data_IF_890685054681
#
_entry.id   IF_890685054681
#
_cell.length_a   1.000
_cell.length_b   1.000
_cell.length_c   1.000
_cell.angle_alpha   90.00
_cell.angle_beta   90.00
_cell.angle_gamma   90.00
#
_symmetry.space_group_name_H-M   'P 1'
#
loop_
_entity.id
_entity.type
_entity.pdbx_description
1 polymer ?
#
# COMPACT_ATOMS: atom_id res chain seq x y z
N UNK A 1 -13.23 -16.45 14.23
CA UNK A 1 -13.77 -17.43 13.63
C UNK A 1 -13.66 -17.64 11.99
N UNK A 2 -14.26 -18.74 11.55
CA UNK A 2 -14.34 -19.66 10.60
C UNK A 2 -15.67 -19.18 10.20
N UNK A 3 -16.42 -18.90 8.81
CA UNK A 3 -17.79 -19.17 8.66
C UNK A 3 -18.15 -20.02 7.73
N UNK A 4 -19.34 -20.25 7.22
CA UNK A 4 -19.62 -21.28 5.94
C UNK A 4 -19.14 -20.67 4.89
N UNK A 5 -18.74 -21.24 4.29
CA UNK A 5 -18.01 -20.67 2.36
C UNK A 5 -16.12 -20.21 3.17
N UNK A 6 -15.72 -19.75 4.39
CA UNK A 6 -14.08 -19.57 4.55
C UNK A 6 -13.46 -20.51 4.27
N UNK A 7 -12.18 -20.19 3.73
CA UNK A 7 -11.17 -21.35 3.65
C UNK A 7 -10.48 -21.19 3.86
N UNK A 8 -9.27 -21.78 4.33
CA UNK A 8 -7.61 -21.22 4.83
C UNK A 8 -6.80 -21.87 3.76
N UNK A 9 -5.48 -21.56 4.18
CA UNK A 9 -4.71 -22.24 3.30
C UNK A 9 -4.11 -21.10 1.94
N UNK A 10 -4.66 -19.89 2.56
CA UNK A 10 -4.44 -19.33 0.75
C UNK A 10 -3.61 -18.48 0.32
N UNK A 11 -2.20 -18.75 1.39
CA UNK A 11 -0.86 -18.87 1.08
C UNK A 11 -0.26 -20.17 -0.30
N UNK A 12 -1.26 -20.97 -0.27
CA UNK A 12 -1.48 -22.10 -1.66
C UNK A 12 -1.61 -21.54 -2.70
N UNK A 13 -2.59 -20.57 -2.50
CA UNK A 13 -3.11 -19.93 -4.28
C UNK A 13 -2.02 -19.43 -4.80
N UNK A 14 -1.17 -18.24 -3.83
CA UNK A 14 -0.22 -17.84 -4.14
C UNK A 14 1.08 -18.71 -5.06
N UNK A 15 0.90 -19.35 -4.46
CA UNK A 15 2.54 -20.67 -4.46
C UNK A 15 2.24 -21.12 -5.97
N UNK A 16 0.73 -21.89 -6.07
CA UNK A 16 0.31 -22.57 -7.20
C UNK A 16 0.33 -21.61 -8.57
N UNK A 17 0.44 -20.39 -8.29
CA UNK A 17 0.17 -19.34 -9.35
C UNK A 17 1.92 -18.82 -9.82
N UNK A 18 2.12 -19.14 -9.20
CA UNK A 18 4.35 -18.35 -9.45
C UNK A 18 4.94 -19.78 -9.76
N UNK A 19 5.11 -19.79 -11.31
CA UNK A 19 5.86 -20.61 -11.90
C UNK A 19 7.84 -20.91 -11.09
N UNK A 20 7.72 -19.96 -10.94
CA UNK A 20 9.09 -19.70 -9.75
C UNK A 20 9.01 -20.65 -8.23
N UNK A 21 7.40 -20.97 -7.89
CA UNK A 21 7.75 -21.97 -6.67
C UNK A 21 8.14 -22.81 -6.68
N UNK A 22 9.05 -23.14 -6.35
CA UNK A 22 9.70 -24.40 -5.86
C UNK A 22 9.20 -25.88 -5.10
N UNK A 23 9.22 -26.56 -5.02
CA UNK A 23 8.49 -27.80 -4.55
C UNK A 23 8.38 -27.43 -2.86
N UNK A 24 9.14 -26.62 -2.13
CA UNK A 24 9.05 -26.04 -0.76
C UNK A 24 7.19 -25.38 -0.90
N UNK A 25 6.54 -25.54 0.12
CA UNK A 25 5.01 -25.32 0.45
C UNK A 25 5.18 -24.38 1.32
N UNK A 26 4.37 -22.83 0.92
CA UNK A 26 4.48 -22.31 1.92
C UNK A 26 3.92 -22.10 3.59
N UNK A 27 4.15 -21.70 4.32
CA UNK A 27 4.15 -22.18 5.73
C UNK A 27 2.78 -21.18 5.90
N UNK A 28 1.62 -21.70 6.71
CA UNK A 28 0.37 -21.11 7.26
C UNK A 28 0.61 -19.92 7.90
N UNK A 29 -0.26 -18.94 7.63
CA UNK A 29 -0.06 -17.35 8.49
C UNK A 29 -1.16 -17.42 9.93
N UNK A 30 -1.93 -18.72 9.96
CA UNK A 30 -2.92 -19.39 11.27
C UNK A 30 -2.94 -20.39 11.27
N UNK A 31 -3.18 -20.56 13.15
CA UNK A 31 -3.58 -22.23 12.98
C UNK A 31 -5.08 -22.23 13.48
N UNK A 32 -5.38 -23.28 12.15
CA UNK A 32 -7.03 -23.43 12.46
C UNK A 32 -7.56 -24.68 12.99
N UNK A 33 -8.15 -24.53 14.37
CA UNK A 33 -8.98 -25.66 14.98
C UNK A 33 -10.46 -25.83 14.70
N UNK A 34 -11.31 -27.17 14.81
CA UNK A 34 -12.50 -27.50 15.32
C UNK A 34 -12.86 -27.27 16.24
N UNK A 35 -13.76 -26.32 16.86
CA UNK A 35 -14.31 -26.31 18.00
C UNK A 35 -15.90 -27.28 18.18
N UNK A 36 -15.77 -27.68 16.84
CA UNK A 36 -17.28 -28.56 16.71
C UNK A 36 -17.00 -29.65 15.69
N UNK A 37 -18.04 -30.51 15.36
CA UNK A 37 -18.11 -31.14 14.25
C UNK A 37 -18.31 -30.31 12.98
N UNK A 38 -17.26 -30.56 11.75
CA UNK A 38 -17.25 -29.01 10.66
C UNK A 38 -17.05 -30.32 9.18
N UNK A 39 -17.89 -30.34 8.89
CA UNK A 39 -17.57 -30.64 7.17
C UNK A 39 -16.54 -29.79 6.20
N UNK A 40 -16.03 -30.32 5.57
CA UNK A 40 -15.00 -29.33 4.78
C UNK A 40 -14.64 -29.96 3.91
N UNK A 41 -14.37 -29.55 2.41
CA UNK A 41 -13.80 -29.67 1.03
C UNK A 41 -12.26 -29.28 1.32
N UNK A 42 -11.14 -30.48 1.20
CA UNK A 42 -9.77 -30.76 1.23
C UNK A 42 -9.64 -30.49 -0.76
N UNK A 43 -8.51 -29.34 -0.87
CA UNK A 43 -7.56 -29.67 -2.07
C UNK A 43 -5.90 -29.65 -1.86
N UNK A 44 -5.46 -30.63 -2.60
CA UNK A 44 -4.18 -31.08 -1.75
C UNK A 44 -2.85 -30.13 -3.17
N UNK A 45 -2.26 -29.65 -2.20
CA UNK A 45 -1.32 -28.70 -2.80
C UNK A 45 -0.69 -28.67 -4.01
N UNK A 46 -0.78 -30.46 -4.48
CA UNK A 46 -0.49 -30.53 -6.19
C UNK A 46 -1.59 -30.47 -7.10
N UNK A 47 -2.60 -31.01 -6.75
CA UNK A 47 -3.74 -30.65 -7.32
C UNK A 47 -4.21 -29.41 -7.64
N UNK A 48 -3.80 -28.71 -6.49
CA UNK A 48 -4.04 -26.99 -6.76
C UNK A 48 -3.26 -26.35 -7.98
N UNK A 49 -2.11 -26.87 -7.69
CA UNK A 49 -0.67 -25.99 -8.77
C UNK A 49 -0.95 -27.21 -10.15
N UNK A 50 -1.49 -27.83 -10.07
CA UNK A 50 -1.82 -28.58 -11.54
C UNK A 50 -3.01 -27.83 -12.08
N UNK A 51 -4.24 -27.66 -11.52
CA UNK A 51 -5.17 -26.71 -12.07
C UNK A 51 -4.73 -25.61 -11.94
N UNK A 52 -4.18 -24.62 -10.78
CA UNK A 52 -3.64 -23.39 -11.45
C UNK A 52 -2.78 -23.23 -12.87
N UNK A 53 -2.10 -23.77 -12.62
CA UNK A 53 -1.12 -24.18 -14.11
C UNK A 53 -2.22 -24.40 -15.42
N UNK A 54 -3.20 -24.90 -15.10
CA UNK A 54 -4.28 -25.02 -16.50
C UNK A 54 -4.79 -23.64 -16.94
N UNK A 55 -4.83 -23.01 -15.53
CA UNK A 55 -5.93 -21.27 -15.24
C UNK A 55 -4.94 -20.26 -15.97
N UNK A 56 -3.53 -20.32 -15.96
CA UNK A 56 -2.46 -19.65 -16.17
C UNK A 56 -2.30 -19.41 -17.80
N UNK A 57 -3.18 -19.94 -18.21
CA UNK A 57 -3.84 -19.89 -20.18
C UNK A 57 -4.68 -19.01 -20.12
N UNK A 58 -5.79 -19.05 -18.91
CA UNK A 58 -6.75 -18.18 -19.23
C UNK A 58 -6.80 -16.66 -18.54
N UNK A 59 -6.92 -15.61 -20.19
CA UNK A 59 -6.82 -14.12 -19.25
C UNK A 59 -8.22 -13.99 -18.94
N UNK A 60 -8.75 -14.68 -17.44
CA UNK A 60 -9.87 -13.96 -16.94
C UNK A 60 -9.52 -12.93 -16.20
N UNK A 61 -9.92 -11.62 -16.22
CA UNK A 61 -9.62 -10.66 -15.70
C UNK A 61 -10.25 -11.06 -13.97
N UNK A 62 -11.64 -11.82 -13.92
CA UNK A 62 -11.98 -11.96 -12.76
C UNK A 62 -11.47 -13.26 -11.58
N UNK A 63 -10.94 -14.12 -12.66
CA UNK A 63 -10.09 -14.88 -11.64
C UNK A 63 -8.51 -14.09 -11.40
N UNK A 64 -8.33 -13.88 -12.31
CA UNK A 64 -6.91 -12.65 -12.05
C UNK A 64 -7.14 -11.50 -10.51
N UNK A 65 -8.57 -11.27 -10.29
CA UNK A 65 -8.84 -10.74 -9.29
C UNK A 65 -8.87 -11.21 -8.38
N UNK A 66 -9.65 -12.15 -8.07
CA UNK A 66 -10.19 -13.19 -7.17
C UNK A 66 -8.65 -13.17 -6.46
N UNK A 67 -7.51 -13.93 -7.35
CA UNK A 67 -6.40 -14.54 -6.77
C UNK A 67 -5.58 -13.02 -6.13
N UNK A 68 -5.62 -12.16 -6.65
CA UNK A 68 -5.01 -10.96 -5.90
C UNK A 68 -5.54 -10.61 -4.70
N UNK A 69 -7.40 -10.51 -4.48
CA UNK A 69 -7.44 -10.11 -3.70
C UNK A 69 -7.40 -11.43 -2.26
N UNK A 70 -7.51 -12.44 -2.71
CA UNK A 70 -6.93 -13.20 -1.46
C UNK A 70 -5.89 -13.32 -0.61
N UNK A 71 -4.69 -12.95 -2.16
CA UNK A 71 -3.34 -13.33 -2.28
C UNK A 71 -3.13 -12.20 -0.84
N UNK A 72 -2.53 -12.62 0.44
CA UNK A 72 -2.02 -11.91 1.42
C UNK A 72 -0.81 -10.85 1.47
N UNK A 73 0.28 -11.24 -0.02
CA UNK A 73 1.35 -10.08 -0.17
C UNK A 73 0.25 -9.03 -0.68
N UNK A 74 -0.52 -9.35 -1.74
CA UNK A 74 -1.03 -8.54 -2.35
C UNK A 74 -2.49 -7.35 -1.27
N UNK A 75 -2.91 -7.99 -0.53
CA UNK A 75 -3.83 -7.60 0.60
C UNK A 75 -2.87 -6.50 1.51
N UNK A 76 -1.90 -6.63 1.84
CA UNK A 76 -0.75 -6.30 2.42
C UNK A 76 -0.39 -4.71 2.20
N UNK A 77 0.17 -5.25 0.56
CA UNK A 77 0.23 -4.39 -0.37
C UNK A 77 -0.33 -2.80 -0.45
N UNK A 78 -1.78 -3.32 -0.76
CA UNK A 78 -2.51 -2.73 -1.14
C UNK A 78 -3.35 -1.33 -0.11
N UNK A 79 -3.31 -1.92 1.16
CA UNK A 79 -3.81 -1.69 2.90
C UNK A 79 -2.70 -0.71 2.32
N UNK A 80 -1.14 -0.94 2.49
CA UNK A 80 -0.18 -0.56 2.86
C UNK A 80 -0.41 0.96 2.00
N UNK A 81 -0.63 0.94 0.78
CA UNK A 81 -0.26 2.01 -0.36
C UNK A 81 -1.63 2.88 0.16
N UNK A 82 -3.19 2.26 0.50
CA UNK A 82 -4.13 3.55 0.99
C UNK A 82 -3.17 3.74 1.89
N UNK A 83 -2.79 3.49 2.90
CA UNK A 83 -2.48 4.13 4.79
C UNK A 83 -1.47 5.45 3.92
N UNK A 84 -0.30 4.82 3.10
CA UNK A 84 0.30 6.18 2.28
C UNK A 84 -0.43 7.19 1.65
N UNK A 85 -1.07 6.53 0.95
CA UNK A 85 -1.80 7.86 0.50
C UNK A 85 -2.76 8.94 1.24
N UNK A 86 -3.57 8.22 1.95
CA UNK A 86 -4.48 8.63 3.11
C UNK A 86 -3.14 10.16 4.10
N UNK A 87 -1.81 9.43 4.91
CA UNK A 87 -1.05 10.10 5.31
C UNK A 87 -0.64 11.25 4.51
N UNK A 88 -0.52 11.03 3.33
CA UNK A 88 0.10 12.28 2.62
C UNK A 88 -1.27 12.93 2.00
N UNK A 89 -2.54 12.69 2.00
CA UNK A 89 -4.01 13.56 2.04
C UNK A 89 -3.79 13.96 3.28
N UNK A 90 -3.80 13.20 4.49
CA UNK A 90 -4.28 14.48 5.69
C UNK A 90 -3.26 15.15 6.34
N UNK A 91 -2.01 14.95 6.23
CA UNK A 91 -1.12 16.17 5.88
C UNK A 91 -1.28 17.39 5.42
N UNK A 92 -1.58 17.06 3.81
CA UNK A 92 -2.33 18.09 2.72
C UNK A 92 -3.44 18.98 3.87
N UNK A 93 -4.04 18.30 4.54
CA UNK A 93 -5.34 19.18 4.49
C UNK A 93 -5.13 19.88 6.04
N UNK A 94 -4.13 19.50 6.92
CA UNK A 94 -3.59 20.50 7.98
C UNK A 94 -3.04 21.34 7.89
N UNK A 95 -2.39 21.46 6.52
CA UNK A 95 -1.69 22.36 5.86
C UNK A 95 -2.43 23.78 5.41
N UNK A 96 -3.21 22.93 4.69
CA UNK A 96 -4.06 23.77 4.26
C UNK A 96 -5.14 24.81 5.23
N UNK A 97 -5.22 23.98 6.35
CA UNK A 97 -5.85 24.64 7.51
C UNK A 97 -5.46 25.24 8.30
N UNK A 98 -3.97 25.36 8.38
CA UNK A 98 -3.09 26.68 9.19
C UNK A 98 -2.91 27.41 8.30
N UNK A 99 -2.66 27.41 6.86
CA UNK A 99 -2.92 28.62 6.10
C UNK A 99 -3.91 29.12 5.86
N UNK A 100 -5.32 28.75 6.09
CA UNK A 100 -6.28 29.46 6.20
C UNK A 100 -6.65 30.13 7.47
N UNK A 101 -6.13 29.76 8.69
CA UNK A 101 -5.96 30.31 10.07
C UNK A 101 -5.05 31.61 9.75
N UNK A 102 -3.78 31.22 9.31
CA UNK A 102 -3.08 32.29 9.19
C UNK A 102 -3.78 33.68 8.28
N UNK A 103 -3.87 33.25 7.33
CA UNK A 103 -4.87 34.62 6.10
C UNK A 103 -6.01 35.15 6.91
N UNK A 104 -6.50 34.28 7.84
CA UNK A 104 -7.87 35.06 8.91
C UNK A 104 -7.20 35.94 9.64
N UNK A 105 -5.99 35.98 10.17
CA UNK A 105 -5.46 36.45 11.39
C UNK A 105 -4.96 37.31 11.01
N UNK A 106 -4.44 37.52 9.65
CA UNK A 106 -4.05 38.53 9.21
C UNK A 106 -4.76 39.74 8.42
N UNK A 107 -6.44 39.30 8.58
CA UNK A 107 -7.03 40.09 8.05
C UNK A 107 -7.80 41.11 8.96
N UNK A 108 -7.34 40.67 10.43
CA UNK A 108 -7.89 41.13 11.77
C UNK A 108 -6.85 42.51 12.07
N UNK A 109 -5.48 42.45 11.58
CA UNK A 109 -4.92 43.42 12.93
C UNK A 109 -4.27 44.41 12.18
N UNK A 110 -5.40 45.01 10.69
CA UNK A 110 -5.28 46.16 10.12
C UNK A 110 -6.01 47.36 10.29
N UNK A 111 -6.51 47.53 12.20
CA UNK A 111 -7.05 48.62 12.46
C UNK A 111 -6.68 48.74 13.57
N UNK A 112 -5.40 48.83 14.26
CA UNK A 112 -5.45 49.21 15.84
C UNK A 112 -4.21 50.27 15.75
N UNK A 113 -4.67 51.93 16.01
CA UNK A 113 -4.33 52.59 15.58
C UNK A 113 -3.36 53.20 16.77
N UNK A 114 -2.36 53.75 16.04
CA UNK A 114 -1.16 54.40 17.08
C UNK A 114 -1.02 54.57 18.49
N UNK A 115 -0.03 54.38 18.86
CA UNK A 115 -0.02 54.69 20.61
C UNK A 115 1.26 54.00 21.22
N UNK A 116 2.39 55.77 21.28
CA UNK A 116 3.72 55.65 21.73
C UNK A 116 3.99 54.60 21.90
N UNK A 117 5.38 54.57 22.17
CA UNK A 117 6.48 54.34 23.76
C UNK A 117 7.00 53.30 22.75
N UNK A 118 8.05 53.27 22.63
CA UNK A 118 10.02 52.00 22.51
C UNK A 118 9.62 50.63 22.26
N UNK A 119 11.05 50.59 21.80
CA UNK A 119 11.46 48.80 21.82
C UNK A 119 10.68 48.81 20.54
N UNK A 120 11.96 47.76 19.85
CA UNK A 120 11.81 46.68 18.92
C UNK A 120 10.44 47.64 17.83
N UNK A 121 11.39 47.80 16.36
CA UNK A 121 10.01 47.42 15.47
C UNK A 121 9.07 46.65 15.18
N UNK A 122 7.87 46.63 15.57
CA UNK A 122 6.96 45.38 15.57
C UNK A 122 6.95 45.01 14.83
N UNK A 123 6.89 45.31 13.13
CA UNK A 123 6.84 44.75 11.81
C UNK A 123 8.09 44.57 11.86
N UNK A 124 9.44 44.77 11.96
CA UNK A 124 10.69 44.17 11.84
C UNK A 124 10.27 42.51 12.54
N UNK A 125 9.59 42.83 14.08
CA UNK A 125 9.82 41.32 14.41
C UNK A 125 8.78 39.97 13.99
N UNK A 126 7.78 40.99 13.37
CA UNK A 126 6.46 40.48 12.42
C UNK A 126 7.33 39.67 11.17
N UNK A 127 8.03 40.17 10.36
CA UNK A 127 8.86 39.87 9.43
C UNK A 127 9.85 38.61 9.31
N UNK A 128 10.44 38.95 10.58
CA UNK A 128 11.64 37.98 10.97
C UNK A 128 10.91 36.77 11.13
N UNK A 129 9.75 36.64 11.99
CA UNK A 129 8.80 35.46 12.10
C UNK A 129 7.87 35.00 11.17
N UNK A 130 7.88 35.47 10.03
CA UNK A 130 7.08 34.41 9.13
C UNK A 130 8.01 34.96 8.07
N UNK A 131 9.90 34.90 7.93
CA UNK A 131 10.75 34.85 7.37
C UNK A 131 11.02 32.92 8.07
N UNK A 132 11.34 32.99 9.28
CA UNK A 132 11.55 32.10 9.94
C UNK A 132 10.60 30.69 9.80
N UNK A 133 9.05 31.27 10.04
CA UNK A 133 8.38 30.23 9.44
C UNK A 133 8.39 29.79 7.95
N UNK A 134 8.69 30.70 7.22
CA UNK A 134 8.71 29.78 5.64
C UNK A 134 10.20 29.22 5.65
N UNK A 135 11.30 29.78 6.06
CA UNK A 135 12.54 28.49 6.03
C UNK A 135 12.10 27.30 6.99
N UNK A 136 11.84 27.29 8.20
CA UNK A 136 11.31 26.09 8.57
C UNK A 136 10.05 25.20 7.66
N UNK A 137 9.37 25.53 7.07
CA UNK A 137 8.71 24.85 5.52
C UNK A 137 9.17 24.06 5.01
N UNK A 138 10.25 24.37 4.84
CA UNK A 138 11.65 23.61 3.54
C UNK A 138 11.65 22.51 3.83
N UNK A 139 12.46 22.82 5.27
CA UNK A 139 12.69 21.53 5.43
C UNK A 139 11.62 20.49 6.11
N UNK A 140 10.64 20.90 6.15
CA UNK A 140 9.23 19.89 6.74
C UNK A 140 9.17 19.04 5.35
N UNK A 141 9.16 20.52 4.17
CA UNK A 141 8.27 19.59 2.77
C UNK A 141 9.40 18.42 2.15
N UNK A 142 10.81 18.62 2.79
CA UNK A 142 12.02 17.77 2.01
C UNK A 142 11.91 16.55 3.05
N UNK A 143 11.41 16.69 4.70
CA UNK A 143 11.60 15.47 5.24
C UNK A 143 10.05 14.56 4.88
N UNK A 144 8.90 15.31 4.21
CA UNK A 144 8.00 14.50 3.91
C UNK A 144 8.09 13.90 2.32
N UNK A 145 9.18 14.61 1.62
CA UNK A 145 9.73 13.75 0.63
C UNK A 145 10.37 12.92 0.22
N UNK A 146 11.26 12.59 1.85
CA UNK A 146 12.12 11.20 2.28
C UNK A 146 11.19 10.39 2.68
N UNK A 147 10.20 10.49 3.47
CA UNK A 147 9.06 9.63 4.17
C UNK A 147 8.19 8.53 2.97
N UNK A 148 7.76 10.18 1.90
CA UNK A 148 6.87 9.65 0.61
C UNK A 148 8.00 8.30 -0.28
N UNK A 149 9.41 8.97 -0.32
CA UNK A 149 10.52 7.91 -1.16
C UNK A 149 10.63 6.70 -0.22
N UNK A 150 10.56 6.31 1.37
CA UNK A 150 10.87 5.42 1.41
C UNK A 150 9.68 4.41 1.11
N UNK A 151 8.52 4.95 1.55
CA UNK A 151 7.40 4.36 1.31
C UNK A 151 7.02 3.55 0.05
N UNK A 152 7.82 4.21 -0.94
CA UNK A 152 7.88 3.82 -2.66
C UNK A 152 8.84 2.87 -2.46
N UNK A 153 9.59 2.34 -1.83
CA UNK A 153 10.52 0.86 -1.05
C UNK A 153 9.49 -0.38 -1.13
N UNK A 154 8.09 -0.26 -0.73
CA UNK A 154 7.34 -1.08 -0.17
C UNK A 154 7.25 -1.74 -1.95
N UNK A 155 8.26 -2.73 -2.08
CA UNK A 155 8.47 -3.22 -3.78
C UNK A 155 6.94 -4.26 -3.94
N UNK A 156 6.30 -4.18 -5.18
CA UNK A 156 5.56 -4.33 -5.04
C UNK A 156 5.44 -6.06 -5.64
N UNK A 157 4.61 -6.97 -4.97
CA UNK A 157 4.58 -8.07 -4.95
C UNK A 157 4.35 -8.82 -6.58
N UNK A 158 5.52 -9.55 -6.67
CA UNK A 158 5.42 -10.11 -8.35
C UNK A 158 4.00 -10.49 -8.90
N UNK A 159 3.95 -9.90 -9.76
CA UNK A 159 2.54 -10.27 -10.55
C UNK A 159 2.34 -11.90 -10.49
N UNK A 160 1.47 -12.31 -10.10
CA UNK A 160 1.11 -14.27 -10.17
C UNK A 160 1.36 -13.94 -12.11
N UNK A 161 1.89 -15.05 -12.31
CA UNK A 161 2.70 -15.19 -13.84
C UNK A 161 1.33 -15.78 -14.44
N UNK A 162 0.81 -15.42 -15.49
CA UNK A 162 -0.08 -15.66 -16.10
C UNK A 162 0.40 -16.12 -18.01
N UNK A 163 1.83 -15.73 -17.95
CA UNK A 163 2.04 -16.22 -19.58
C UNK A 163 2.65 -17.31 -19.14
N UNK A 164 2.16 -17.91 -20.86
CA UNK A 164 2.68 -18.85 -20.89
C UNK A 164 4.30 -19.22 -21.71
N UNK A 165 5.23 -19.88 -20.85
CA UNK A 165 6.61 -20.40 -21.20
C UNK A 165 5.82 -21.51 -22.64
N UNK A 166 5.86 -20.66 -23.63
CA UNK A 166 5.72 -21.69 -24.88
C UNK A 166 7.55 -22.47 -25.19
N UNK A 167 8.02 -23.05 -23.89
CA UNK A 167 9.49 -23.19 -24.12
C UNK A 167 9.29 -25.28 -24.58
N UNK A 168 8.54 -25.71 -25.27
CA UNK A 168 8.13 -27.21 -25.28
C UNK A 168 8.40 -27.99 -26.51
N UNK A 169 8.44 -26.60 -27.88
CA UNK A 169 8.15 -27.09 -28.99
C UNK A 169 9.66 -26.96 -30.13
N UNK A 170 10.49 -27.34 -29.16
CA UNK A 170 11.96 -27.55 -30.03
C UNK A 170 12.95 -28.72 -29.16
N UNK A 171 12.26 -29.95 -29.17
CA UNK A 171 12.62 -31.36 -29.20
C UNK A 171 11.75 -31.97 -30.13
N UNK A 172 11.44 -32.31 -31.57
CA UNK A 172 11.58 -32.58 -32.47
C UNK A 172 12.21 -32.49 -33.63
N UNK A 173 12.76 -33.17 -34.11
CA UNK A 173 13.92 -33.09 -35.71
C UNK A 173 15.06 -32.89 -35.63
N UNK A 174 15.73 -33.40 -35.38
CA UNK A 174 16.77 -34.44 -36.04
C UNK A 174 16.98 -35.91 -35.99
N UNK A 175 16.75 -36.41 -36.86
CA UNK A 175 16.84 -38.05 -37.04
C UNK A 175 18.68 -38.46 -36.56
#
# INVERSE_FOLDING_TARGET
MLKEGDFCGEELLTWALDPKSGANLPTSTRTVNALTEVEAFALIAEELKFVASQFRRLHSRQVQHTFRFHSQQWRTWAACFIQAAWRRYSKRKIMELRRKEEEEAEGSDGNRSNSGGGSCSLGATFLASKFAANALRGIHRNRNAKSAKELVKLQKPPEPDFAAEDADRYVTANF
#
